data_IF_513284034203
#
_entry.id   IF_513284034203
#
_cell.length_a   1.000
_cell.length_b   1.000
_cell.length_c   1.000
_cell.angle_alpha   90.00
_cell.angle_beta   90.00
_cell.angle_gamma   90.00
#
_symmetry.space_group_name_H-M   'P 1'
#
loop_
_entity.id
_entity.type
_entity.pdbx_description
1 polymer ?
#
# COMPACT_ATOMS: atom_id res chain seq x y z
N UNK A 1 -22.58 -16.22 9.21
CA UNK A 1 -22.37 -17.27 9.04
C UNK A 1 -20.78 -17.03 7.85
N UNK A 2 -19.73 -17.19 8.41
CA UNK A 2 -18.45 -17.51 7.62
C UNK A 2 -17.91 -17.91 6.52
N UNK A 3 -18.32 -17.77 5.48
CA UNK A 3 -18.23 -18.62 4.39
C UNK A 3 -17.11 -18.98 3.93
N UNK A 4 -16.42 -20.71 4.78
CA UNK A 4 -15.13 -20.61 4.73
C UNK A 4 -14.62 -20.85 3.32
N UNK A 5 -14.17 -19.37 2.56
CA UNK A 5 -13.76 -19.58 1.09
C UNK A 5 -12.98 -20.07 0.95
N UNK A 6 -12.32 -20.35 1.02
CA UNK A 6 -10.54 -21.58 0.83
C UNK A 6 -10.86 -22.97 1.06
N UNK A 7 -10.86 -24.03 -0.10
CA UNK A 7 -10.67 -25.30 0.38
C UNK A 7 -9.05 -25.31 0.38
N UNK A 8 -8.52 -26.35 1.71
CA UNK A 8 -7.34 -25.75 2.45
C UNK A 8 -6.06 -26.39 1.26
N UNK A 9 -6.09 -27.33 0.08
CA UNK A 9 -5.51 -27.77 -0.74
C UNK A 9 -5.31 -26.20 -1.81
N UNK A 10 -5.99 -25.61 -1.69
CA UNK A 10 -5.92 -24.46 -2.49
C UNK A 10 -5.14 -23.16 -1.92
N UNK A 11 -5.31 -23.23 -0.65
CA UNK A 11 -4.40 -22.43 0.18
C UNK A 11 -2.75 -23.03 0.58
N UNK A 12 -2.74 -24.22 0.26
CA UNK A 12 -1.38 -25.27 0.29
C UNK A 12 -0.60 -24.61 -1.46
N UNK A 13 -1.59 -24.33 -2.29
CA UNK A 13 -0.83 -24.42 -4.01
C UNK A 13 -0.53 -22.68 -3.37
N UNK A 14 -0.72 -21.96 -2.33
CA UNK A 14 -0.47 -20.44 -2.63
C UNK A 14 0.79 -20.74 -2.24
N UNK A 15 1.56 -21.47 -1.29
CA UNK A 15 2.64 -21.42 -0.39
C UNK A 15 3.94 -22.45 -0.79
N UNK A 16 3.25 -23.27 -1.39
CA UNK A 16 4.40 -24.36 -1.91
C UNK A 16 6.00 -23.94 -2.58
N UNK A 17 5.99 -22.61 -3.16
CA UNK A 17 6.88 -22.22 -3.65
C UNK A 17 7.66 -21.07 -2.31
N UNK A 18 8.52 -21.47 -1.70
CA UNK A 18 9.39 -20.15 -0.32
C UNK A 18 10.30 -20.23 -1.06
N UNK A 19 10.70 -18.42 -1.24
CA UNK A 19 12.03 -18.08 -1.57
C UNK A 19 12.39 -17.64 -0.45
N UNK A 20 13.64 -17.25 0.01
CA UNK A 20 14.34 -16.90 0.70
C UNK A 20 14.76 -15.74 0.34
N UNK A 21 14.76 -13.88 0.74
CA UNK A 21 15.09 -12.90 -0.08
C UNK A 21 16.69 -12.36 0.84
N UNK A 22 17.54 -12.63 0.54
CA UNK A 22 18.73 -12.18 0.78
C UNK A 22 18.83 -10.60 1.92
N UNK A 23 19.59 -11.20 3.10
CA UNK A 23 19.46 -9.57 3.94
C UNK A 23 20.09 -8.66 3.14
N UNK A 24 21.39 -8.65 2.18
CA UNK A 24 21.83 -8.20 1.90
C UNK A 24 20.74 -7.17 0.48
N UNK A 25 19.61 -7.83 -0.07
CA UNK A 25 18.74 -7.29 -0.51
C UNK A 25 17.46 -6.48 0.32
N UNK A 26 17.60 -6.31 1.40
CA UNK A 26 17.10 -5.89 2.28
C UNK A 26 17.79 -4.41 2.84
N UNK A 27 16.49 -3.46 2.61
CA UNK A 27 17.30 -1.87 2.57
C UNK A 27 17.33 -1.39 4.41
N UNK A 28 18.90 -0.98 4.38
CA UNK A 28 19.32 -0.39 5.90
C UNK A 28 19.87 0.72 5.35
N UNK A 29 18.53 1.63 6.51
CA UNK A 29 19.11 3.17 6.42
C UNK A 29 20.52 3.71 7.55
N UNK A 30 21.45 3.74 6.66
CA UNK A 30 22.65 3.55 7.98
C UNK A 30 22.73 5.54 8.04
N UNK A 31 21.87 6.45 8.14
CA UNK A 31 21.76 7.96 8.11
C UNK A 31 20.58 8.46 8.27
N UNK A 32 20.07 9.05 9.38
CA UNK A 32 19.25 10.57 9.73
C UNK A 32 19.29 11.10 8.43
N UNK A 33 19.42 11.07 7.15
CA UNK A 33 19.64 11.81 6.08
C UNK A 33 17.76 11.51 5.43
N UNK A 34 17.07 10.86 5.97
CA UNK A 34 15.70 10.70 5.06
C UNK A 34 15.00 12.01 5.50
N UNK A 35 13.74 12.49 4.75
CA UNK A 35 13.31 13.74 4.76
C UNK A 35 11.69 13.69 5.84
N UNK A 36 11.89 12.11 6.65
CA UNK A 36 11.39 12.35 7.84
C UNK A 36 12.86 12.60 9.10
N UNK A 37 14.26 12.57 8.60
CA UNK A 37 15.16 12.91 9.04
C UNK A 37 15.44 12.42 11.01
N UNK A 38 15.47 12.95 12.06
CA UNK A 38 15.65 12.85 12.84
C UNK A 38 14.01 11.57 13.65
N UNK A 39 13.10 11.97 12.78
CA UNK A 39 12.32 10.96 12.65
C UNK A 39 12.15 9.61 12.33
N UNK A 40 12.94 9.20 11.72
CA UNK A 40 12.61 8.13 11.00
C UNK A 40 13.06 7.08 12.52
N UNK A 41 13.31 7.04 13.48
CA UNK A 41 13.58 6.31 14.38
C UNK A 41 12.00 6.28 14.73
N UNK A 42 11.72 7.74 15.22
CA UNK A 42 10.26 7.61 15.53
C UNK A 42 9.26 6.88 14.65
N UNK A 43 9.17 6.86 13.26
CA UNK A 43 8.63 6.09 12.44
C UNK A 43 8.67 5.01 12.43
N UNK A 44 10.24 4.46 12.60
CA UNK A 44 10.39 3.07 12.89
C UNK A 44 9.92 2.60 14.47
N UNK A 45 9.46 3.26 15.51
CA UNK A 45 9.42 2.66 16.54
C UNK A 45 7.41 2.87 16.42
N UNK A 46 7.40 3.87 15.88
CA UNK A 46 6.05 4.11 15.16
C UNK A 46 5.04 2.17 14.99
N UNK A 47 5.71 2.14 13.87
CA UNK A 47 5.22 0.85 13.05
C UNK A 47 5.68 -0.34 13.79
N UNK A 48 6.58 -0.97 14.63
CA UNK A 48 7.57 -1.31 14.90
C UNK A 48 6.64 -1.52 16.76
N UNK A 49 6.54 -3.03 17.33
CA UNK A 49 6.36 -2.60 18.84
C UNK A 49 7.96 -3.05 19.47
N UNK A 50 8.24 -2.66 19.97
CA UNK A 50 9.61 -3.02 20.83
C UNK A 50 9.57 -4.09 21.41
N UNK A 51 8.88 -4.67 22.51
CA UNK A 51 8.93 -5.53 23.03
C UNK A 51 9.32 -6.73 23.00
N UNK A 52 8.44 -7.29 21.98
CA UNK A 52 8.82 -8.45 21.48
C UNK A 52 10.50 -8.74 20.62
N UNK A 53 10.44 -7.47 19.81
CA UNK A 53 12.14 -7.85 19.50
C UNK A 53 13.54 -7.15 20.17
N UNK A 54 13.07 -6.36 20.96
CA UNK A 54 13.89 -6.51 22.07
C UNK A 54 14.02 -7.87 22.67
N UNK A 55 12.89 -8.84 22.98
CA UNK A 55 13.01 -10.08 23.31
C UNK A 55 14.23 -10.67 22.73
N UNK A 56 13.62 -10.57 21.63
CA UNK A 56 14.48 -11.81 20.00
C UNK A 56 16.04 -10.68 20.37
N UNK A 57 16.42 -9.83 20.63
CA UNK A 57 17.75 -9.59 19.99
C UNK A 57 18.71 -9.64 21.65
N UNK A 58 17.54 -9.63 22.54
CA UNK A 58 18.79 -9.53 23.28
C UNK A 58 19.10 -11.57 23.99
N UNK A 59 18.02 -12.00 23.61
CA UNK A 59 18.36 -13.86 23.46
C UNK A 59 18.73 -14.37 22.67
N UNK A 60 19.15 -13.43 21.01
CA UNK A 60 19.53 -13.71 19.65
C UNK A 60 18.50 -14.88 19.26
N UNK A 61 17.28 -14.75 19.81
CA UNK A 61 16.63 -15.57 19.15
C UNK A 61 16.29 -15.66 17.69
N UNK A 62 16.03 -16.54 16.69
CA UNK A 62 15.94 -16.32 15.00
C UNK A 62 14.37 -15.55 15.31
N UNK A 63 14.03 -14.65 14.32
CA UNK A 63 12.92 -14.23 13.76
C UNK A 63 13.26 -14.22 12.18
N UNK A 64 12.01 -15.61 11.59
CA UNK A 64 11.66 -15.44 10.47
C UNK A 64 10.41 -14.57 10.41
N UNK A 65 10.65 -13.84 8.99
CA UNK A 65 9.54 -13.09 8.50
C UNK A 65 8.81 -13.89 7.04
N UNK A 66 7.78 -14.10 7.47
CA UNK A 66 6.67 -14.83 6.30
C UNK A 66 6.15 -13.71 5.68
N UNK A 67 6.02 -13.65 4.45
CA UNK A 67 5.23 -13.35 3.09
C UNK A 67 3.31 -13.89 3.50
N UNK A 68 3.04 -13.96 4.65
CA UNK A 68 1.97 -15.10 4.76
C UNK A 68 0.65 -14.54 5.32
N UNK A 69 -0.63 -14.48 4.97
CA UNK A 69 -1.60 -14.10 5.49
C UNK A 69 -1.85 -15.34 6.43
N UNK A 70 -2.24 -13.63 7.92
CA UNK A 70 -2.32 -14.36 9.49
C UNK A 70 -3.68 -15.93 9.27
N UNK A 71 -4.45 -15.39 8.72
CA UNK A 71 -5.75 -16.31 8.58
C UNK A 71 -5.34 -17.97 8.18
N UNK A 72 -4.30 -17.63 7.20
CA UNK A 72 -3.86 -19.47 6.82
C UNK A 72 -2.50 -20.32 7.52
N UNK A 73 -2.16 -19.18 8.60
CA UNK A 73 -0.87 -19.70 9.36
C UNK A 73 -1.20 -21.14 10.24
N UNK A 74 -2.44 -21.60 10.11
CA UNK A 74 -2.19 -22.88 10.76
C UNK A 74 -2.04 -23.63 9.59
N UNK A 75 -2.33 -23.50 8.63
CA UNK A 75 -2.26 -24.38 7.15
C UNK A 75 -0.74 -24.06 6.61
N UNK A 76 -0.34 -23.52 6.77
CA UNK A 76 1.25 -22.69 6.37
C UNK A 76 2.12 -23.63 7.59
N UNK A 77 1.82 -24.02 9.24
CA UNK A 77 2.20 -24.38 10.25
C UNK A 77 2.43 -25.97 9.76
N UNK A 78 1.59 -26.70 9.37
CA UNK A 78 1.28 -27.59 8.72
C UNK A 78 2.37 -28.24 7.68
N UNK A 79 2.53 -27.28 6.64
CA UNK A 79 3.28 -27.05 5.53
C UNK A 79 4.67 -27.41 6.14
N UNK A 80 5.40 -26.55 6.84
CA UNK A 80 6.61 -26.03 7.42
C UNK A 80 7.08 -27.11 8.49
N UNK A 81 6.17 -27.58 8.84
CA UNK A 81 6.35 -28.90 10.08
C UNK A 81 6.48 -28.58 11.46
N UNK A 82 5.84 -26.95 11.83
CA UNK A 82 6.03 -26.31 12.73
C UNK A 82 4.91 -27.11 14.28
N UNK A 83 5.71 -28.01 14.89
CA UNK A 83 4.96 -28.52 16.14
C UNK A 83 4.10 -27.90 17.08
N UNK A 84 4.65 -26.65 17.15
CA UNK A 84 3.60 -25.98 18.05
C UNK A 84 3.75 -24.57 17.21
N UNK A 85 2.76 -23.56 17.87
CA UNK A 85 2.10 -22.47 17.39
C UNK A 85 1.72 -21.53 18.57
N UNK A 86 2.26 -20.43 19.02
CA UNK A 86 1.44 -19.57 19.95
C UNK A 86 1.30 -18.22 19.46
N UNK A 87 0.21 -17.37 19.47
CA UNK A 87 -0.13 -16.18 19.22
C UNK A 87 0.65 -15.30 19.96
N UNK A 88 1.33 -14.12 19.96
CA UNK A 88 2.34 -13.26 20.81
C UNK A 88 1.73 -11.58 20.14
N UNK A 89 0.98 -11.79 19.50
CA UNK A 89 0.33 -10.12 19.25
C UNK A 89 0.64 -9.97 17.97
N UNK A 90 -0.05 -8.24 17.54
CA UNK A 90 0.69 -7.80 16.17
C UNK A 90 1.58 -6.86 16.69
N UNK A 91 2.40 -6.64 15.60
CA UNK A 91 3.59 -6.08 15.06
C UNK A 91 3.27 -4.29 15.67
N UNK A 92 1.94 -4.17 15.81
CA UNK A 92 1.39 -2.39 16.32
C UNK A 92 -0.16 -3.24 16.66
N UNK A 93 -0.54 -2.29 17.72
CA UNK A 93 -1.95 -2.43 18.31
C UNK A 93 -3.23 -2.37 16.62
N UNK A 94 -4.18 -2.84 16.47
CA UNK A 94 -4.39 -2.74 15.20
C UNK A 94 -5.86 -1.91 15.56
N UNK A 95 -6.07 -0.78 14.76
CA UNK A 95 -7.12 -0.14 14.97
C UNK A 95 -8.04 -0.07 13.99
N UNK A 96 -9.08 0.23 14.85
CA UNK A 96 -10.57 0.11 14.25
C UNK A 96 -10.52 1.68 13.02
N UNK A 97 -11.12 1.16 12.04
CA UNK A 97 -11.70 2.12 10.89
C UNK A 97 -13.62 2.63 10.90
N UNK A 98 -13.57 3.39 10.19
CA UNK A 98 -15.00 3.58 10.03
C UNK A 98 -15.90 2.46 9.84
N UNK A 99 -17.08 2.23 10.06
CA UNK A 99 -17.72 1.33 9.48
C UNK A 99 -17.13 -0.03 9.70
N UNK A 100 -16.63 -0.35 10.97
CA UNK A 100 -16.03 -1.50 11.67
C UNK A 100 -15.06 -2.54 11.04
N UNK A 101 -14.40 -1.97 10.01
CA UNK A 101 -13.20 -2.16 9.58
C UNK A 101 -11.73 -2.17 10.11
N UNK A 102 -11.28 -3.10 10.14
CA UNK A 102 -9.88 -2.82 11.07
C UNK A 102 -8.83 -3.18 10.18
N UNK A 103 -7.60 -2.29 10.11
CA UNK A 103 -6.60 -2.31 10.04
C UNK A 103 -5.60 -3.34 11.03
N UNK A 104 -5.42 -4.42 9.82
CA UNK A 104 -4.52 -5.58 10.45
C UNK A 104 -3.36 -5.47 10.53
N UNK A 105 -2.11 -6.07 11.10
CA UNK A 105 -1.09 -5.23 11.47
C UNK A 105 0.00 -6.86 11.20
N UNK A 106 1.04 -7.36 11.08
CA UNK A 106 1.86 -8.22 10.54
C UNK A 106 1.69 -8.43 12.29
N UNK A 107 1.87 -10.14 12.75
CA UNK A 107 1.52 -10.67 13.45
C UNK A 107 3.02 -11.90 14.22
N UNK A 108 3.28 -11.62 15.37
CA UNK A 108 3.94 -12.24 15.88
C UNK A 108 3.33 -13.50 16.29
N UNK A 109 4.15 -14.98 16.06
CA UNK A 109 3.59 -16.01 16.75
C UNK A 109 5.08 -16.55 17.05
N UNK A 110 5.08 -17.30 18.24
CA UNK A 110 6.57 -18.04 18.67
C UNK A 110 6.60 -19.04 18.59
N UNK A 111 6.74 -20.26 17.32
CA UNK A 111 7.11 -21.41 17.41
C UNK A 111 7.57 -22.50 17.41
N UNK A 112 7.84 -23.55 17.75
CA UNK A 112 8.67 -24.62 18.42
C UNK A 112 8.69 -25.49 16.78
N UNK A 113 9.55 -25.91 16.27
CA UNK A 113 9.68 -27.32 15.43
C UNK A 113 11.15 -27.73 15.70
N UNK A 114 10.67 -29.21 16.07
CA UNK A 114 11.84 -30.45 16.82
C UNK A 114 11.60 -29.71 18.08
N UNK A 115 13.50 -29.51 18.49
CA UNK A 115 13.32 -28.51 19.46
C UNK A 115 14.11 -27.66 19.60
N UNK A 116 13.62 -26.89 18.34
CA UNK A 116 14.48 -25.44 18.53
C UNK A 116 12.90 -24.32 18.47
N UNK A 117 13.05 -23.00 19.14
CA UNK A 117 12.50 -22.48 18.95
C UNK A 117 12.71 -20.90 18.54
N UNK A 118 11.72 -20.50 17.87
CA UNK A 118 12.05 -19.23 17.21
C UNK A 118 10.66 -18.38 16.66
N UNK A 119 10.99 -17.01 16.71
CA UNK A 119 9.89 -16.42 16.20
C UNK A 119 9.72 -16.45 14.91
N UNK A 120 8.40 -16.26 14.72
CA UNK A 120 7.66 -15.59 13.13
C UNK A 120 7.07 -14.65 12.98
N UNK A 121 6.97 -13.49 11.92
CA UNK A 121 6.41 -12.12 11.97
C UNK A 121 5.84 -12.89 10.36
N UNK A 122 4.20 -13.35 10.67
CA UNK A 122 3.00 -13.34 9.56
C UNK A 122 3.46 -11.66 8.90
N UNK A 123 3.80 -11.62 7.38
CA UNK A 123 3.44 -10.02 6.73
C UNK A 123 2.56 -10.35 5.82
N UNK A 124 1.21 -9.51 5.35
CA UNK A 124 0.79 -9.72 4.39
C UNK A 124 1.48 -9.69 2.70
N UNK A 125 1.03 -11.12 2.26
CA UNK A 125 1.90 -11.60 1.25
C UNK A 125 1.83 -10.30 -0.08
N UNK A 126 3.23 -10.33 -0.60
CA UNK A 126 3.88 -9.04 -1.28
C UNK A 126 5.07 -9.00 -1.51
N UNK A 127 5.75 -8.67 -2.49
CA UNK A 127 7.17 -8.64 -2.77
C UNK A 127 7.53 -7.33 -1.62
N UNK A 128 7.10 -6.76 -2.03
CA UNK A 128 7.48 -4.90 -1.49
C UNK A 128 6.75 -5.05 -0.65
N UNK A 129 6.34 -5.26 -0.11
CA UNK A 129 4.93 -5.48 1.46
C UNK A 129 6.56 -5.94 2.60
N UNK A 130 6.97 -7.55 2.51
CA UNK A 130 7.54 -8.15 2.91
C UNK A 130 8.85 -7.78 3.36
N UNK A 131 9.39 -6.99 1.98
CA UNK A 131 10.62 -5.93 2.06
C UNK A 131 10.61 -4.71 2.90
N UNK A 132 9.49 -4.52 3.20
CA UNK A 132 9.43 -3.05 4.06
C UNK A 132 9.19 -3.46 5.41
N UNK A 133 8.51 -4.50 5.55
CA UNK A 133 8.81 -4.38 7.30
C UNK A 133 10.02 -4.97 7.32
N UNK A 134 10.53 -5.71 6.60
CA UNK A 134 11.81 -6.58 6.74
C UNK A 134 12.86 -5.61 7.06
N UNK A 135 12.80 -4.78 5.91
CA UNK A 135 13.70 -3.48 6.15
C UNK A 135 13.30 -2.31 7.61
N UNK A 136 11.71 -2.30 7.95
CA UNK A 136 12.02 -1.68 9.44
C UNK A 136 12.33 -2.62 10.83
N UNK A 137 12.06 -3.79 10.43
CA UNK A 137 12.92 -4.57 11.62
C UNK A 137 14.54 -5.07 11.32
N UNK A 138 15.08 -4.93 10.75
CA UNK A 138 16.36 -4.50 9.78
C UNK A 138 16.98 -3.46 10.58
N UNK A 139 16.48 -2.09 10.31
CA UNK A 139 16.91 -1.16 10.58
C UNK A 139 16.61 -0.81 12.45
N UNK A 140 15.82 -1.81 13.42
CA UNK A 140 15.68 -1.97 14.45
C UNK A 140 16.49 -1.94 14.98
N UNK A 141 16.95 -3.58 14.43
CA UNK A 141 18.01 -4.64 14.98
C UNK A 141 18.84 -3.84 14.96
N UNK A 142 19.84 -3.52 13.87
CA UNK A 142 20.68 -3.13 13.85
C UNK A 142 21.30 -1.62 14.60
N UNK A 143 20.65 -0.62 15.13
CA UNK A 143 20.59 0.16 15.62
C UNK A 143 20.62 0.18 16.98
N UNK A 144 19.85 -1.39 17.43
CA UNK A 144 19.73 -1.77 18.90
C UNK A 144 21.40 -2.41 19.15
N UNK A 145 21.85 -2.88 18.12
CA UNK A 145 22.77 -4.10 18.35
C UNK A 145 23.55 -4.18 16.72
N UNK A 146 24.65 -3.60 16.60
CA UNK A 146 25.25 -3.56 15.02
C UNK A 146 25.66 -5.10 15.21
N UNK A 147 25.01 -5.35 13.49
CA UNK A 147 25.81 -6.63 13.42
C UNK A 147 25.47 -8.26 13.63
N UNK A 148 23.98 -8.08 14.12
CA UNK A 148 23.56 -8.83 14.78
C UNK A 148 22.39 -9.78 13.92
N UNK A 149 21.94 -8.90 12.57
CA UNK A 149 20.70 -8.82 12.18
C UNK A 149 20.79 -10.14 10.98
N UNK A 150 21.96 -10.36 10.65
CA UNK A 150 22.65 -11.91 9.71
C UNK A 150 22.63 -12.93 10.30
N UNK A 151 22.83 -12.90 11.94
CA UNK A 151 22.43 -13.81 12.65
C UNK A 151 21.33 -14.98 13.31
N UNK A 152 19.95 -13.47 13.45
CA UNK A 152 18.76 -13.83 14.01
C UNK A 152 17.60 -13.38 12.81
N UNK A 153 17.44 -12.80 11.46
CA UNK A 153 16.72 -12.78 10.82
C UNK A 153 16.67 -13.45 9.82
N UNK A 154 15.74 -13.77 9.41
CA UNK A 154 15.62 -14.36 7.72
C UNK A 154 14.02 -13.85 7.26
N UNK A 155 14.26 -13.89 6.09
CA UNK A 155 12.72 -13.73 5.19
C UNK A 155 12.74 -13.69 4.08
N UNK A 156 11.53 -14.62 4.02
CA UNK A 156 10.84 -15.86 3.42
C UNK A 156 9.92 -14.82 2.59
N UNK A 157 9.42 -14.59 0.78
CA UNK A 157 8.38 -14.64 -0.17
C UNK A 157 7.58 -16.02 -0.27
N UNK A 158 6.78 -15.73 -0.49
CA UNK A 158 5.93 -16.63 -1.57
C UNK A 158 5.78 -16.26 -3.10
N UNK A 159 6.26 -16.76 -4.07
CA UNK A 159 5.54 -15.97 -5.49
C UNK A 159 4.35 -15.75 -5.48
N UNK A 160 3.86 -14.31 -5.94
CA UNK A 160 2.44 -14.59 -5.97
C UNK A 160 2.10 -14.33 -7.68
N UNK A 161 1.40 -15.16 -7.99
CA UNK A 161 1.41 -14.98 -9.62
C UNK A 161 -0.80 -14.14 -9.33
N UNK A 162 -0.99 -13.83 -10.66
CA UNK A 162 -2.16 -13.51 -10.50
C UNK A 162 -3.62 -14.49 -9.95
N UNK A 163 -3.05 -15.28 -10.76
CA UNK A 163 -4.08 -16.39 -10.06
C UNK A 163 -4.05 -16.68 -8.85
N UNK A 164 -2.97 -17.07 -8.33
CA UNK A 164 -3.22 -17.12 -6.61
C UNK A 164 -3.43 -15.40 -5.83
N UNK A 165 -3.42 -15.12 -6.28
CA UNK A 165 -3.93 -13.33 -5.66
C UNK A 165 -5.46 -13.62 -5.68
N UNK A 166 -6.22 -13.88 -7.39
CA UNK A 166 -7.72 -14.04 -7.20
C UNK A 166 -8.04 -15.18 -6.72
N UNK A 167 -7.22 -16.47 -6.20
CA UNK A 167 -7.85 -17.27 -5.10
C UNK A 167 -7.98 -16.74 -3.72
N UNK A 168 -7.04 -16.72 -3.34
CA UNK A 168 -6.78 -15.87 -2.35
C UNK A 168 -7.17 -14.59 -1.59
N UNK A 169 -7.70 -13.65 -2.57
CA UNK A 169 -8.45 -12.76 -2.60
C UNK A 169 -9.97 -12.76 -2.52
N UNK A 170 -10.00 -13.65 -2.92
CA UNK A 170 -12.02 -14.41 -2.78
C UNK A 170 -12.79 -13.47 -3.88
N UNK A 171 -11.99 -11.94 -4.65
CA UNK A 171 -12.43 -11.25 -5.06
C UNK A 171 -13.57 -12.07 -6.56
N UNK A 172 -13.38 -12.64 -7.19
CA UNK A 172 -13.81 -13.21 -8.00
C UNK A 172 -15.29 -14.34 -7.38
N UNK A 173 -15.37 -14.92 -6.53
CA UNK A 173 -16.25 -15.38 -6.02
C UNK A 173 -17.13 -14.39 -5.29
N UNK A 174 -17.01 -13.12 -4.87
CA UNK A 174 -17.78 -12.32 -4.43
C UNK A 174 -18.93 -11.37 -5.98
N UNK A 175 -18.53 -11.81 -7.15
CA UNK A 175 -19.46 -11.07 -8.09
C UNK A 175 -19.42 -9.75 -7.86
N UNK A 176 -19.14 -8.81 -7.58
CA UNK A 176 -19.24 -7.80 -6.78
C UNK A 176 -19.15 -7.03 -7.83
N UNK A 177 -17.70 -7.02 -8.76
CA UNK A 177 -17.99 -6.03 -9.69
C UNK A 177 -18.72 -6.25 -11.19
N UNK A 178 -19.44 -5.53 -11.38
CA UNK A 178 -20.20 -5.50 -12.83
C UNK A 178 -19.06 -4.99 -13.92
N UNK A 179 -19.50 -5.10 -15.28
CA UNK A 179 -19.35 -4.29 -16.20
C UNK A 179 -19.58 -2.46 -16.05
N UNK A 180 -18.72 -2.00 -16.50
CA UNK A 180 -18.38 -0.51 -16.27
C UNK A 180 -18.57 0.11 -15.12
N UNK A 181 -18.31 -0.81 -14.36
CA UNK A 181 -18.13 0.19 -12.41
C UNK A 181 -17.12 0.82 -12.89
N UNK A 182 -17.18 1.59 -12.19
CA UNK A 182 -16.19 2.73 -11.33
C UNK A 182 -15.84 2.45 -10.10
N UNK A 183 -14.08 1.74 -9.88
CA UNK A 183 -14.21 1.20 -8.37
C UNK A 183 -13.01 2.94 -7.87
N UNK A 184 -12.92 2.86 -6.43
CA UNK A 184 -12.66 3.66 -5.85
C UNK A 184 -11.95 3.32 -4.67
N UNK A 185 -10.66 3.10 -4.29
CA UNK A 185 -9.62 2.05 -3.26
C UNK A 185 -8.66 3.27 -2.96
N UNK A 186 -8.76 3.58 -2.02
CA UNK A 186 -7.70 4.37 -1.05
C UNK A 186 -8.56 4.55 0.15
N UNK A 187 -8.25 6.23 0.68
CA UNK A 187 -9.01 6.94 2.05
C UNK A 187 -10.16 7.15 1.63
N UNK A 188 -10.69 6.90 2.89
CA UNK A 188 -12.27 6.86 3.10
C UNK A 188 -12.93 8.05 2.95
N UNK A 189 -13.14 8.86 2.05
CA UNK A 189 -14.00 9.94 1.74
C UNK A 189 -15.17 10.08 1.17
N UNK A 190 -15.87 9.03 1.57
CA UNK A 190 -17.41 8.59 1.82
C UNK A 190 -18.35 9.50 2.52
N UNK A 191 -18.26 9.87 3.93
CA UNK A 191 -19.02 10.74 4.12
C UNK A 191 -18.96 12.71 3.86
N UNK A 192 -17.69 12.48 2.97
CA UNK A 192 -18.13 14.02 1.95
C UNK A 192 -18.70 13.30 0.86
N UNK A 193 -18.69 12.63 0.08
CA UNK A 193 -19.55 12.58 -0.95
C UNK A 193 -20.68 12.50 -0.56
N UNK A 194 -21.22 12.35 0.79
CA UNK A 194 -22.79 12.31 1.29
C UNK A 194 -23.51 13.58 0.51
N UNK A 195 -22.91 14.57 0.47
CA UNK A 195 -23.24 16.42 0.12
C UNK A 195 -23.32 16.43 -1.48
N UNK A 196 -22.56 15.44 -2.38
CA UNK A 196 -23.03 15.20 -3.28
C UNK A 196 -23.69 14.69 -4.12
N UNK A 197 -24.49 13.84 -3.19
CA UNK A 197 -25.92 13.28 -3.93
C UNK A 197 -25.00 11.60 -3.84
N UNK A 198 -24.18 11.45 -3.26
CA UNK A 198 -23.33 9.91 -3.44
C UNK A 198 -24.27 9.04 -2.04
N UNK A 199 -24.98 8.06 -1.90
CA UNK A 199 -25.17 7.76 -0.77
C UNK A 199 -24.69 5.81 -0.54
N UNK A 200 -24.65 5.62 0.96
CA UNK A 200 -23.58 4.29 0.70
C UNK A 200 -25.49 3.02 0.65
N UNK A 201 -25.63 2.10 -0.44
CA UNK A 201 -26.15 0.90 -0.78
C UNK A 201 -26.32 0.15 -0.12
N UNK A 202 -24.99 -0.26 0.01
CA UNK A 202 -24.61 -1.71 0.55
C UNK A 202 -23.12 -1.78 0.85
N UNK A 203 -22.92 -2.36 2.65
CA UNK A 203 -21.70 -2.82 2.58
C UNK A 203 -21.26 -4.04 2.98
N UNK A 204 -20.54 -4.74 2.35
CA UNK A 204 -19.81 -6.08 2.40
C UNK A 204 -18.55 -5.97 3.28
N UNK A 205 -18.66 -6.32 4.23
CA UNK A 205 -17.63 -6.43 4.96
C UNK A 205 -16.74 -7.72 5.00
N UNK A 206 -15.61 -8.06 4.37
CA UNK A 206 -14.73 -9.40 4.19
C UNK A 206 -13.46 -9.44 5.07
N UNK A 207 -12.77 -10.51 5.16
CA UNK A 207 -11.65 -10.74 5.92
C UNK A 207 -10.76 -9.61 5.43
N UNK A 208 -10.28 -10.19 4.19
CA UNK A 208 -9.61 -9.24 3.50
C UNK A 208 -9.52 -8.16 2.73
N UNK A 209 -11.17 -7.81 2.53
CA UNK A 209 -10.74 -6.54 2.01
C UNK A 209 -12.54 -6.63 1.89
N UNK A 210 -13.01 -5.08 2.61
CA UNK A 210 -14.54 -4.90 2.12
C UNK A 210 -14.59 -4.07 1.35
N UNK A 211 -16.06 -4.22 0.74
CA UNK A 211 -16.14 -3.13 -0.32
C UNK A 211 -18.10 -2.64 -0.03
N UNK A 212 -17.67 -1.65 -0.61
CA UNK A 212 -19.32 -0.67 -0.02
C UNK A 212 -19.87 0.13 -2.02
N UNK A 213 -20.96 -0.84 -1.95
CA UNK A 213 -21.61 -0.08 -3.25
C UNK A 213 -22.41 1.13 -2.78
N UNK A 214 -22.06 2.34 -3.76
CA UNK A 214 -22.00 3.47 -3.71
C UNK A 214 -23.76 3.80 -4.99
N UNK A 215 -24.65 4.23 -4.54
CA UNK A 215 -25.60 5.14 -5.37
C UNK A 215 -25.14 6.75 -5.45
N UNK A 216 -25.69 7.02 -6.44
CA UNK A 216 -25.90 8.36 -7.19
C UNK A 216 -26.86 8.81 -7.58
N UNK A 217 -27.53 9.60 -7.62
CA UNK A 217 -28.47 10.02 -8.58
C UNK A 217 -28.39 10.25 -10.04
N UNK A 218 -26.97 10.03 -10.37
CA UNK A 218 -26.39 10.00 -12.14
C UNK A 218 -26.54 8.58 -12.92
N UNK A 219 -26.85 7.48 -12.07
CA UNK A 219 -26.91 6.23 -12.59
C UNK A 219 -25.58 5.43 -12.74
N UNK A 220 -24.43 5.79 -11.93
CA UNK A 220 -23.60 5.15 -11.90
C UNK A 220 -23.22 4.06 -11.06
N UNK A 221 -22.89 2.77 -11.28
CA UNK A 221 -22.68 2.25 -10.02
C UNK A 221 -20.66 2.13 -9.75
N UNK A 222 -20.72 2.95 -8.39
CA UNK A 222 -19.48 3.17 -7.85
C UNK A 222 -19.15 2.28 -7.05
N UNK A 223 -18.26 1.23 -6.81
CA UNK A 223 -17.75 0.22 -5.72
C UNK A 223 -16.46 0.92 -4.70
N UNK A 224 -16.41 1.37 -3.94
CA UNK A 224 -15.31 1.65 -2.67
C UNK A 224 -15.20 0.71 -2.65
N UNK A 225 -13.56 0.15 -2.61
CA UNK A 225 -12.60 -1.19 -2.14
C UNK A 225 -12.19 -0.25 -0.86
N UNK A 226 -12.30 -1.01 0.11
CA UNK A 226 -11.28 -0.82 1.48
C UNK A 226 -10.39 -2.08 1.56
N UNK A 227 -9.22 -1.99 1.84
CA UNK A 227 -8.52 -3.13 2.22
C UNK A 227 -8.04 -3.31 3.59
N UNK A 228 -8.35 -4.46 4.08
CA UNK A 228 -8.25 -4.44 6.01
C UNK A 228 -6.74 -4.58 6.14
N UNK A 229 -5.58 -4.80 5.25
CA UNK A 229 -4.21 -4.89 5.14
C UNK A 229 -3.58 -3.98 4.37
N UNK A 230 -2.23 -3.81 4.42
CA UNK A 230 -1.78 -2.72 3.50
C UNK A 230 -1.82 -3.75 2.28
N UNK A 231 -2.07 -2.85 1.50
CA UNK A 231 -2.32 -3.44 0.02
C UNK A 231 -0.96 -2.82 -0.88
N UNK A 232 0.37 -2.82 -0.39
CA UNK A 232 1.56 -2.13 -0.77
C UNK A 232 2.29 -2.89 -2.03
N UNK A 233 2.51 -1.99 -3.04
CA UNK A 233 3.11 -2.14 -4.26
C UNK A 233 2.69 -3.28 -5.44
N UNK A 234 3.19 -4.74 -5.51
CA UNK A 234 2.35 -5.14 -6.55
C UNK A 234 1.07 -5.82 -6.55
N UNK A 235 0.81 -5.92 -4.85
CA UNK A 235 -0.38 -6.75 -4.88
C UNK A 235 -1.57 -6.34 -5.19
N UNK A 236 -1.04 -4.71 -4.89
CA UNK A 236 -2.19 -3.62 -5.43
C UNK A 236 -2.78 -3.77 -6.86
N UNK A 237 -1.72 -3.94 -7.87
CA UNK A 237 -1.75 -4.14 -9.39
C UNK A 237 -2.46 -5.78 -9.31
N UNK A 238 -2.17 -6.67 -8.90
CA UNK A 238 -2.57 -7.75 -9.53
C UNK A 238 -4.60 -7.71 -8.83
N UNK A 239 -4.58 -7.19 -7.87
CA UNK A 239 -5.68 -6.81 -7.33
C UNK A 239 -6.70 -6.16 -8.53
N UNK A 240 -6.00 -5.21 -9.44
CA UNK A 240 -6.47 -3.78 -10.17
C UNK A 240 -6.97 -4.78 -11.38
N UNK A 241 -5.76 -5.93 -11.75
CA UNK A 241 -5.98 -6.59 -12.81
C UNK A 241 -7.32 -7.61 -12.68
N UNK A 242 -7.63 -7.83 -11.79
CA UNK A 242 -8.77 -8.66 -11.44
C UNK A 242 -10.13 -8.02 -11.78
N UNK A 243 -10.02 -6.65 -11.12
CA UNK A 243 -11.14 -5.60 -11.12
C UNK A 243 -11.41 -5.42 -12.80
N UNK A 244 -10.67 -5.62 -13.59
CA UNK A 244 -10.97 -5.22 -15.29
C UNK A 244 -10.99 -6.62 -15.89
N UNK A 245 -10.90 -7.76 -15.31
CA UNK A 245 -11.26 -8.73 -16.16
C UNK A 245 -12.56 -9.09 -15.91
N UNK A 246 -13.01 -8.63 -14.19
CA UNK A 246 -14.59 -8.85 -13.54
C UNK A 246 -15.26 -7.46 -14.64
N UNK A 247 -14.88 -6.95 -15.66
CA UNK A 247 -15.54 -5.44 -16.45
C UNK A 247 -15.52 -3.96 -15.84
N UNK A 248 -15.07 -3.80 -14.43
CA UNK A 248 -14.67 -2.61 -14.24
C UNK A 248 -13.66 -2.36 -15.61
N UNK A 249 -14.19 -0.09 -15.50
CA UNK A 249 -13.70 0.56 -16.77
C UNK A 249 -12.43 1.66 -16.23
N UNK A 250 -12.75 1.65 -14.99
CA UNK A 250 -11.94 3.28 -14.24
C UNK A 250 -11.29 2.76 -12.84
N UNK A 251 -10.06 3.01 -12.59
CA UNK A 251 -9.93 2.90 -11.14
C UNK A 251 -9.52 3.76 -10.94
N UNK A 252 -10.02 4.66 -9.72
CA UNK A 252 -9.74 6.26 -8.74
C UNK A 252 -8.90 5.72 -7.95
N UNK A 253 -7.63 6.07 -7.69
CA UNK A 253 -7.00 5.90 -6.29
C UNK A 253 -6.81 7.12 -6.00
N UNK A 254 -7.07 7.25 -4.14
CA UNK A 254 -6.95 7.45 -3.54
C UNK A 254 -6.23 7.96 -2.21
N UNK A 255 -4.87 8.12 -2.41
CA UNK A 255 -4.04 8.25 -1.17
C UNK A 255 -2.70 9.35 -1.13
N UNK A 256 -2.31 9.12 -0.08
CA UNK A 256 -0.97 10.04 -0.06
C UNK A 256 0.42 9.87 -1.00
N UNK A 257 1.37 10.75 -1.13
CA UNK A 257 2.29 10.49 -1.43
C UNK A 257 3.31 11.17 -0.80
N UNK A 258 4.57 10.63 -1.14
CA UNK A 258 6.07 11.84 -0.56
C UNK A 258 6.16 12.61 -1.39
N UNK A 259 6.02 14.01 -1.33
CA UNK A 259 5.76 15.47 -2.60
C UNK A 259 7.36 15.45 -3.00
N UNK A 260 7.98 15.74 -4.28
CA UNK A 260 9.30 15.76 -4.65
C UNK A 260 9.48 17.36 -4.80
N UNK A 261 8.04 18.22 -4.41
CA UNK A 261 8.21 19.44 -5.21
C UNK A 261 8.23 20.12 -4.06
N UNK A 262 9.00 21.96 -4.21
CA UNK A 262 9.36 22.64 -2.96
C UNK A 262 7.79 22.61 -2.44
N UNK A 263 8.44 22.87 -0.30
CA UNK A 263 7.34 22.96 0.32
C UNK A 263 6.71 24.10 0.04
N UNK A 264 7.28 24.82 -0.68
CA UNK A 264 6.70 26.24 -0.77
C UNK A 264 5.32 26.77 -1.71
N UNK A 265 5.61 25.54 -2.86
CA UNK A 265 4.52 25.20 -3.74
C UNK A 265 3.36 24.60 -3.50
N UNK A 266 3.20 24.21 -1.88
CA UNK A 266 2.07 22.83 -1.33
C UNK A 266 1.45 23.98 -0.14
N UNK A 267 1.09 25.63 -0.40
CA UNK A 267 0.97 26.23 0.22
C UNK A 267 -0.43 26.39 0.74
N UNK A 268 -1.57 25.76 -0.26
CA UNK A 268 -2.43 25.55 -0.14
C UNK A 268 -3.04 23.71 0.02
N UNK A 269 -4.64 24.15 -0.19
CA UNK A 269 -5.10 22.39 0.30
C UNK A 269 -5.14 22.28 -1.11
N UNK A 270 -5.28 22.86 -2.55
CA UNK A 270 -5.36 22.72 -3.66
C UNK A 270 -4.05 22.20 -4.21
N UNK A 271 -3.15 23.25 -3.66
CA UNK A 271 -1.59 23.23 -4.12
C UNK A 271 -0.83 21.50 -3.66
N UNK A 272 -1.53 21.26 -2.64
CA UNK A 272 -0.98 19.49 -2.23
C UNK A 272 -2.15 18.74 -2.58
N UNK A 273 -2.52 18.71 -3.97
CA UNK A 273 -3.46 17.76 -4.15
C UNK A 273 -2.30 17.51 -5.67
N UNK A 274 -2.32 16.32 -5.93
CA UNK A 274 -1.74 15.52 -7.06
C UNK A 274 -2.55 14.82 -8.16
N UNK A 275 -2.10 15.39 -9.55
CA UNK A 275 -3.31 14.18 -10.63
C UNK A 275 -2.09 13.89 -11.36
N UNK A 276 -1.49 12.86 -11.16
CA UNK A 276 -0.29 12.17 -12.11
C UNK A 276 -0.24 12.17 -13.71
N UNK A 277 0.22 12.46 -14.59
CA UNK A 277 0.40 12.24 -15.73
C UNK A 277 0.78 11.17 -16.24
N UNK A 278 2.16 10.69 -15.51
CA UNK A 278 3.39 9.84 -16.26
C UNK A 278 3.55 9.34 -15.04
N UNK A 279 3.92 7.87 -14.98
CA UNK A 279 4.15 6.99 -13.55
C UNK A 279 5.48 5.88 -14.30
N UNK A 280 5.84 5.91 -13.31
CA UNK A 280 7.24 5.27 -13.00
C UNK A 280 7.55 4.07 -11.68
N UNK A 281 8.58 3.57 -12.10
CA UNK A 281 9.10 2.65 -10.88
C UNK A 281 11.02 3.07 -11.15
N UNK A 282 11.42 3.42 -9.77
CA UNK A 282 12.78 3.03 -9.84
C UNK A 282 13.00 1.54 -8.61
N UNK A 283 13.84 1.44 -9.74
CA UNK A 283 14.44 0.16 -8.89
C UNK A 283 15.87 0.04 -9.35
N UNK A 284 17.05 0.63 -7.90
CA UNK A 284 18.40 0.53 -8.01
C UNK A 284 18.62 2.06 -8.74
N UNK A 285 19.71 2.22 -9.98
CA UNK A 285 20.05 2.86 -10.94
C UNK A 285 18.80 3.33 -11.94
N UNK A 286 18.03 2.18 -12.15
CA UNK A 286 16.79 2.19 -13.55
C UNK A 286 15.20 2.43 -13.11
N UNK A 287 15.17 3.41 -14.29
CA UNK A 287 13.78 3.77 -14.24
C UNK A 287 12.36 3.19 -15.48
N UNK A 288 11.64 2.18 -14.69
CA UNK A 288 10.69 1.69 -15.29
C UNK A 288 9.38 2.63 -15.42
N UNK A 289 9.18 2.81 -17.31
CA UNK A 289 7.77 3.22 -16.79
C UNK A 289 6.49 2.41 -17.34
N UNK A 290 5.24 3.05 -17.05
CA UNK A 290 4.14 2.51 -17.11
C UNK A 290 3.30 3.06 -18.55
N UNK A 291 2.16 2.62 -18.92
CA UNK A 291 1.54 3.48 -19.98
C UNK A 291 0.44 3.37 -19.38
N UNK A 292 -0.05 4.33 -19.08
CA UNK A 292 -1.88 4.62 -18.85
C UNK A 292 -2.18 4.76 -19.72
N UNK A 293 -3.45 4.21 -20.23
CA UNK A 293 -3.99 4.39 -21.48
C UNK A 293 -5.23 5.67 -21.73
N UNK A 294 -5.28 5.92 -20.19
CA UNK A 294 -6.67 6.60 -20.11
C UNK A 294 -6.44 7.24 -19.09
N UNK A 295 -6.29 8.99 -18.64
CA UNK A 295 -6.27 9.61 -17.47
C UNK A 295 -7.45 10.39 -17.13
N UNK A 296 -9.10 9.85 -17.18
CA UNK A 296 -10.25 10.24 -16.92
C UNK A 296 -10.11 12.13 -16.32
N UNK A 297 -9.17 11.78 -15.19
CA UNK A 297 -9.37 13.34 -14.14
C UNK A 297 -8.39 13.86 -15.14
N UNK A 298 -7.38 13.75 -15.74
CA UNK A 298 -6.85 14.90 -16.29
C UNK A 298 -6.93 15.51 -17.31
N UNK A 299 -8.46 14.91 -18.09
CA UNK A 299 -9.41 15.25 -19.12
C UNK A 299 -10.07 16.91 -18.05
N UNK A 300 -10.49 16.26 -17.06
CA UNK A 300 -10.99 17.31 -16.25
C UNK A 300 -10.30 18.67 -15.84
N UNK A 301 -9.71 18.04 -15.12
CA UNK A 301 -8.56 18.78 -14.38
C UNK A 301 -6.78 19.22 -14.85
N UNK A 302 -7.10 19.95 -16.15
CA UNK A 302 -5.96 20.56 -16.70
C UNK A 302 -4.95 21.15 -15.69
N UNK A 303 -4.98 21.73 -14.75
CA UNK A 303 -4.89 22.90 -13.57
C UNK A 303 -4.13 22.24 -12.95
N UNK A 304 -4.64 20.77 -12.34
CA UNK A 304 -3.83 20.17 -11.10
C UNK A 304 -2.56 19.85 -11.49
N UNK A 305 -1.75 19.73 -10.09
CA UNK A 305 -0.23 19.15 -10.38
C UNK A 305 -0.15 17.98 -11.40
N UNK A 306 0.02 18.03 -12.40
CA UNK A 306 0.46 17.11 -13.18
C UNK A 306 1.90 17.06 -13.65
N UNK A 307 2.65 15.90 -13.71
CA UNK A 307 3.65 15.52 -13.40
C UNK A 307 4.31 14.32 -13.58
N UNK A 308 5.15 13.74 -13.23
CA UNK A 308 5.88 12.23 -13.00
C UNK A 308 5.79 11.87 -11.79
N UNK A 309 5.27 10.47 -11.65
CA UNK A 309 5.44 9.97 -10.35
C UNK A 309 5.70 8.76 -10.39
N UNK A 310 6.37 8.11 -9.39
CA UNK A 310 7.51 7.10 -9.20
C UNK A 310 7.03 5.79 -8.41
N UNK A 311 7.30 4.89 -8.32
CA UNK A 311 6.75 4.34 -6.76
C UNK A 311 8.47 3.61 -6.91
N UNK A 312 8.28 2.77 -5.43
CA UNK A 312 9.42 2.53 -5.22
C UNK A 312 8.61 1.29 -4.13
N UNK A 313 9.98 0.44 -3.37
CA UNK A 313 9.49 -0.50 -3.12
C UNK A 313 9.16 -0.54 -1.07
N UNK A 314 10.14 0.52 -0.77
CA UNK A 314 10.18 0.87 0.51
C UNK A 314 9.93 2.31 0.45
N UNK A 315 9.19 3.00 1.06
CA UNK A 315 9.48 4.26 1.74
C UNK A 315 11.43 4.67 2.08
N UNK A 316 12.00 3.62 2.47
CA UNK A 316 13.20 3.81 3.39
C UNK A 316 14.68 3.99 2.05
N UNK A 317 13.93 3.82 0.91
CA UNK A 317 14.71 3.75 -0.44
C UNK A 317 14.58 5.15 -0.86
N UNK A 318 13.63 5.84 -0.33
CA UNK A 318 13.92 7.40 -0.82
C UNK A 318 15.20 8.15 -0.33
N UNK A 319 15.85 7.49 0.46
CA UNK A 319 17.33 8.30 1.51
C UNK A 319 18.63 8.00 0.14
N UNK A 320 18.16 6.95 -0.28
CA UNK A 320 19.51 6.60 -1.24
C UNK A 320 19.98 7.33 -2.15
N UNK A 321 21.40 8.02 -2.59
CA UNK A 321 21.50 8.98 -3.41
C UNK A 321 21.45 8.36 -4.79
N UNK A 322 21.55 7.31 -4.87
CA UNK A 322 20.57 7.18 -6.50
C UNK A 322 19.20 7.30 -6.76
N UNK A 323 18.47 7.44 -5.67
CA UNK A 323 16.86 7.91 -6.17
C UNK A 323 16.73 9.14 -5.96
N UNK A 324 17.27 9.83 -4.94
CA UNK A 324 17.31 11.42 -5.15
C UNK A 324 18.22 11.96 -6.55
N UNK A 325 19.05 11.32 -6.82
CA UNK A 325 19.41 11.83 -8.28
C UNK A 325 18.67 11.87 -9.33
N UNK A 326 17.25 10.64 -9.40
CA UNK A 326 16.87 10.05 -10.26
C UNK A 326 16.06 11.03 -10.27
N UNK A 327 15.56 11.41 -9.30
CA UNK A 327 14.12 12.08 -8.87
C UNK A 327 14.23 13.60 -9.06
N UNK A 328 15.44 13.98 -9.15
CA UNK A 328 16.59 15.28 -9.35
C UNK A 328 16.66 15.69 -10.77
N UNK A 329 16.65 14.77 -11.28
CA UNK A 329 17.22 14.62 -13.07
C UNK A 329 16.09 14.68 -13.73
N UNK A 330 15.35 13.62 -13.20
CA UNK A 330 13.93 13.90 -14.11
C UNK A 330 12.65 14.59 -13.75
N UNK A 331 12.86 15.48 -12.89
CA UNK A 331 11.68 16.30 -12.57
C UNK A 331 10.95 15.20 -11.80
N UNK A 332 10.70 14.64 -11.12
CA UNK A 332 9.82 13.65 -10.58
C UNK A 332 8.99 14.53 -9.50
N UNK A 333 8.11 14.60 -9.47
CA UNK A 333 6.72 15.68 -8.63
C UNK A 333 6.12 14.40 -7.40
N UNK A 334 6.25 13.58 -7.17
CA UNK A 334 5.61 12.53 -5.92
C UNK A 334 6.45 11.05 -6.09
N UNK A 335 5.87 10.45 -5.65
CA UNK A 335 6.43 8.98 -4.80
C UNK A 335 5.95 8.58 -3.88
N UNK A 336 5.24 7.25 -4.35
CA UNK A 336 4.52 6.12 -3.67
C UNK A 336 5.05 4.77 -3.97
N UNK A 337 3.94 3.70 -3.40
CA UNK A 337 4.55 2.38 -3.43
C UNK A 337 3.58 1.39 -4.01
N UNK A 338 2.26 2.23 -4.73
CA UNK A 338 1.34 1.39 -5.85
C UNK A 338 1.16 1.72 -7.14
N UNK A 339 0.98 3.36 -7.21
CA UNK A 339 0.36 3.74 -8.42
C UNK A 339 0.97 2.59 -9.80
N UNK A 340 2.10 2.98 -9.67
CA UNK A 340 3.03 2.28 -10.99
C UNK A 340 2.54 1.13 -11.08
N UNK A 341 2.23 -0.13 -10.57
CA UNK A 341 1.42 -1.32 -10.24
C UNK A 341 0.04 -1.20 -10.76
N UNK A 342 -0.72 -0.32 -10.00
CA UNK A 342 -1.95 -0.91 -10.72
C UNK A 342 -2.07 0.05 -12.25
N UNK A 343 -1.55 0.97 -13.07
CA UNK A 343 -0.92 1.75 -14.03
C UNK A 343 -0.46 0.22 -14.74
N UNK A 344 0.13 -0.71 -14.24
CA UNK A 344 0.82 -1.73 -15.19
C UNK A 344 -0.25 -2.65 -15.42
N UNK A 345 -1.32 -2.60 -14.90
CA UNK A 345 -2.59 -3.56 -14.32
C UNK A 345 -3.55 -2.94 -15.76
N UNK A 346 -3.76 -1.80 -15.85
CA UNK A 346 -4.34 -0.99 -17.17
C UNK A 346 -3.55 -1.39 -18.07
N UNK A 347 -1.96 -1.52 -18.45
CA UNK A 347 -1.74 -1.72 -19.13
C UNK A 347 -1.89 -3.11 -20.04
N UNK A 348 -1.42 -4.12 -19.03
CA UNK A 348 -1.66 -5.60 -18.84
C UNK A 348 -3.33 -5.88 -19.69
N UNK A 349 -3.97 -5.22 -19.44
CA UNK A 349 -5.80 -5.32 -19.31
C UNK A 349 -5.84 -5.01 -20.67
N UNK A 350 -4.74 -4.80 -21.72
CA UNK A 350 -5.09 -4.78 -23.17
C UNK A 350 -6.67 -3.66 -23.64
N UNK A 351 -7.27 -3.65 -22.93
CA UNK A 351 -8.97 -2.69 -23.47
C UNK A 351 -8.90 -1.47 -22.85
N UNK A 352 -9.27 -1.26 -24.65
CA UNK A 352 -8.72 0.74 -24.98
C UNK A 352 -10.15 1.12 -23.76
N UNK A 353 -10.81 1.12 -23.76
CA UNK A 353 -11.83 1.81 -22.78
C UNK A 353 -11.57 1.63 -20.89
N UNK A 354 -10.25 1.26 -20.83
CA UNK A 354 -9.73 1.37 -19.53
C UNK A 354 -9.13 2.34 -18.73
N UNK A 355 -9.39 2.84 -17.92
CA UNK A 355 -7.95 4.24 -16.83
C UNK A 355 -8.00 4.28 -15.86
N UNK A 356 -6.87 4.86 -15.38
CA UNK A 356 -6.57 4.87 -14.19
C UNK A 356 -6.48 5.93 -13.64
N UNK A 357 -6.94 6.71 -12.69
CA UNK A 357 -6.52 8.22 -12.15
C UNK A 357 -6.02 7.63 -11.03
N UNK A 358 -4.95 8.68 -10.46
CA UNK A 358 -4.24 8.89 -9.13
C UNK A 358 -4.69 9.96 -8.45
N UNK A 359 -5.31 10.47 -7.48
CA UNK A 359 -5.40 11.66 -6.83
C UNK A 359 -5.06 11.55 -5.39
N UNK A 360 -3.83 12.34 -5.16
CA UNK A 360 -2.72 12.10 -4.14
C UNK A 360 -2.89 13.16 -3.64
N UNK A 361 -2.41 13.35 -2.19
CA UNK A 361 -1.79 14.53 -1.38
C UNK A 361 -0.96 14.30 -1.05
N UNK A 362 -0.31 15.43 -0.96
CA UNK A 362 1.41 15.71 -0.11
C UNK A 362 1.16 15.30 1.30
N UNK A 363 2.08 13.82 2.25
CA UNK A 363 1.85 13.88 3.45
C UNK A 363 3.16 14.37 4.15
N UNK A 364 3.98 14.10 3.06
CA UNK A 364 5.80 14.56 3.46
C UNK A 364 6.42 14.94 2.35
N UNK A 365 7.65 15.20 2.44
CA UNK A 365 8.51 15.89 1.33
C UNK A 365 9.91 14.98 1.36
N UNK A 366 10.31 14.48 0.13
CA UNK A 366 10.93 13.83 -0.32
C UNK A 366 12.28 14.62 -0.58
N UNK A 367 13.58 14.91 0.03
CA UNK A 367 14.13 15.71 0.14
C UNK A 367 15.69 15.60 -1.19
N UNK A 368 15.64 16.68 -1.77
CA UNK A 368 16.89 16.28 -3.08
C UNK A 368 17.77 15.96 -2.49
N UNK A 369 19.19 16.17 -3.83
CA UNK A 369 20.43 15.66 -3.27
C UNK A 369 20.91 16.68 -2.47
N UNK A 370 20.92 17.59 -2.98
CA UNK A 370 21.60 18.98 -2.55
C UNK A 370 21.03 19.87 -1.21
N UNK A 371 20.00 19.29 -0.78
CA UNK A 371 18.98 19.74 0.73
C UNK A 371 19.72 19.48 1.35
N UNK A 372 20.25 20.75 2.92
CA UNK A 372 20.82 20.07 4.47
C UNK A 372 20.21 20.25 5.19
N UNK A 373 18.59 21.07 4.86
CA UNK A 373 17.95 21.14 6.06
C UNK A 373 16.53 20.01 5.92
N UNK A 374 16.20 19.93 6.84
CA UNK A 374 14.96 19.10 6.83
C UNK A 374 13.73 20.12 7.22
N UNK A 375 12.89 19.87 6.32
CA UNK A 375 11.39 20.63 6.19
C UNK A 375 10.77 19.70 6.69
N UNK A 376 9.96 19.66 7.86
CA UNK A 376 9.43 19.15 8.23
C UNK A 376 8.12 19.14 8.21
N UNK A 377 7.07 20.53 7.41
CA UNK A 377 5.77 21.05 7.61
C UNK A 377 4.85 19.76 7.24
N UNK A 378 5.57 18.98 6.62
CA UNK A 378 4.76 17.85 5.76
C UNK A 378 4.63 16.35 6.52
N UNK A 379 4.82 16.55 7.39
CA UNK A 379 4.75 15.24 8.42
C UNK A 379 3.86 14.34 8.71
N UNK A 380 3.53 13.34 8.39
CA UNK A 380 2.33 12.45 8.85
C UNK A 380 2.17 12.02 10.10
N UNK A 381 3.01 12.35 10.88
CA UNK A 381 2.91 11.99 12.73
C UNK A 381 2.69 13.61 13.12
N UNK A 382 2.66 14.30 12.63
CA UNK A 382 2.20 16.08 13.06
C UNK A 382 0.56 16.51 13.34
N UNK A 383 0.33 16.18 14.07
CA UNK A 383 -1.01 16.40 14.76
C UNK A 383 -1.61 17.58 13.64
N UNK A 384 -1.24 18.56 13.50
CA UNK A 384 -1.90 19.80 13.08
C UNK A 384 -2.19 19.19 11.35
N UNK A 385 -0.71 18.58 10.75
CA UNK A 385 -1.00 18.09 9.61
C UNK A 385 -2.24 17.11 9.29
N UNK A 386 -2.25 16.08 10.13
CA UNK A 386 -3.46 15.14 10.10
C UNK A 386 -4.57 16.11 10.62
N UNK A 387 -4.97 17.00 11.14
CA UNK A 387 -6.04 17.91 11.36
C UNK A 387 -6.53 18.67 9.60
N UNK A 388 -5.47 19.23 9.12
CA UNK A 388 -5.62 19.88 7.45
C UNK A 388 -6.03 18.71 6.71
N UNK A 389 -5.21 17.48 6.58
CA UNK A 389 -5.94 16.68 5.95
C UNK A 389 -7.52 16.12 5.83
N UNK A 390 -7.67 15.59 7.12
CA UNK A 390 -9.40 15.99 7.63
C UNK A 390 -10.18 16.71 7.47
N UNK A 391 -9.48 18.07 7.60
CA UNK A 391 -10.86 19.08 7.47
C UNK A 391 -10.26 19.84 5.86
N UNK A 392 -9.64 19.60 5.56
CA UNK A 392 -9.68 20.85 4.34
C UNK A 392 -9.09 19.03 3.22
N UNK A 393 -8.05 18.71 2.53
CA UNK A 393 -7.95 17.84 1.90
C UNK A 393 -8.90 16.84 1.59
N UNK A 394 -9.32 15.71 2.36
CA UNK A 394 -10.15 14.96 2.12
C UNK A 394 -11.24 15.24 1.66
N UNK A 395 -12.08 16.36 1.72
CA UNK A 395 -13.18 17.17 1.52
C UNK A 395 -12.72 17.86 -0.07
N UNK A 396 -11.53 18.26 -0.34
CA UNK A 396 -11.24 18.47 -1.98
C UNK A 396 -11.13 17.57 -2.50
N UNK A 397 -10.26 16.30 -2.09
CA UNK A 397 -10.31 14.90 -3.29
C UNK A 397 -12.00 14.31 -3.25
N UNK A 398 -12.67 14.52 -2.07
CA UNK A 398 -14.46 14.15 -2.34
C UNK A 398 -14.95 14.87 -3.58
N UNK A 399 -14.88 16.16 -3.58
CA UNK A 399 -15.35 17.47 -4.82
C UNK A 399 -15.13 16.94 -5.85
N UNK A 400 -13.59 16.41 -6.01
CA UNK A 400 -13.20 15.78 -7.54
C UNK A 400 -13.40 14.68 -7.77
N UNK A 401 -13.70 14.16 -6.82
CA UNK A 401 -14.43 12.50 -7.25
C UNK A 401 -15.94 12.80 -7.71
N UNK A 402 -16.69 13.30 -6.47
CA UNK A 402 -17.90 13.82 -7.20
C UNK A 402 -17.97 14.51 -8.70
N UNK A 403 -17.43 15.86 -8.82
CA UNK A 403 -17.16 16.36 -10.43
C UNK A 403 -17.13 15.23 -11.40
N UNK A 404 -16.00 14.81 -11.09
CA UNK A 404 -15.83 13.63 -11.85
C UNK A 404 -16.86 12.79 -12.53
N UNK A 405 -17.91 12.21 -11.27
CA UNK A 405 -18.64 11.63 -11.50
C UNK A 405 -20.12 12.10 -12.05
N UNK A 406 -19.99 13.80 -11.96
CA UNK A 406 -21.45 14.19 -12.55
C UNK A 406 -20.92 14.52 -14.34
N UNK A 407 -19.56 14.52 -14.63
CA UNK A 407 -19.27 14.35 -15.86
C UNK A 407 -18.91 13.16 -16.68
N UNK A 408 -18.79 12.25 -16.17
CA UNK A 408 -19.35 10.83 -16.34
C UNK A 408 -21.09 10.73 -17.33
N UNK A 409 -21.95 11.43 -16.98
CA UNK A 409 -22.91 11.53 -17.28
C UNK A 409 -23.70 12.18 -18.10
N UNK A 410 -22.64 13.38 -18.54
CA UNK A 410 -22.69 14.28 -19.58
C UNK A 410 -22.25 13.99 -20.75
N UNK A 411 -21.15 13.33 -20.95
CA UNK A 411 -19.99 12.37 -22.07
C UNK A 411 -21.04 11.63 -23.04
N UNK A 412 -21.81 12.26 -24.06
CA UNK A 412 -22.39 10.80 -24.99
C UNK A 412 -21.96 9.79 -25.21
N UNK A 413 -22.31 8.54 -25.23
CA UNK A 413 -21.85 7.62 -25.27
C UNK A 413 -21.33 7.03 -26.50
N UNK A 414 -20.35 7.44 -27.10
CA UNK A 414 -19.41 7.29 -28.36
C UNK A 414 -19.73 5.61 -28.54
#
# INVERSE_FOLDING_TARGET
MGVNVFNRERIRELYEEKEEIPLSKIPLVSSLEHTMGALIDEYINDKVSSTVLDQIIENKIVLEIHGIYDGHIDIVREMLGWNRIEDVGPIKQEMEKPLGFKSRYPHFYKVRKNSEEFFVLSVFPGKEYVIHIASLIKNYVERKKSGISDKILRVFRYPITEEKVYLWSGIRKCKVVKRNDVIVIGYYIIPFLRKYGVEVIRIVPDQLFSWIILGNKLGHRILFFGFNYSYWGSIIGRVCEGFFKDGANIIIHIANLGSCREPEDLSGSEASVFIPMFFTKIEGDSVIFAKNSWNPLLEIYKNYNSGIHTCVNSILEEVYKPFRRIVTRMGITGVDCEAFHIVRAVERCGRKNVGFSGIYYASDYVRKEKEREIILPYNLIDKERQRIIREKILPTLAELVAQYLQNLTTTPKA
#
